data_IF_466242374245
#
_entry.id   IF_466242374245
#
_cell.length_a   1.000
_cell.length_b   1.000
_cell.length_c   1.000
_cell.angle_alpha   90.00
_cell.angle_beta   90.00
_cell.angle_gamma   90.00
#
_symmetry.space_group_name_H-M   'P 1'
#
loop_
_entity.id
_entity.type
_entity.pdbx_description
1 polymer ?
#
# COMPACT_ATOMS: atom_id res chain seq x y z
N UNK A 1 33.25 25.62 -54.52
CA UNK A 1 32.51 24.59 -55.17
C UNK A 1 32.58 23.12 -55.05
N UNK A 2 31.93 22.46 -55.45
CA UNK A 2 31.85 20.94 -54.82
C UNK A 2 32.26 19.80 -55.79
N UNK A 3 32.75 18.49 -55.63
CA UNK A 3 32.87 17.89 -56.33
C UNK A 3 33.35 16.26 -55.56
N UNK A 4 31.67 15.99 -55.40
CA UNK A 4 31.48 14.06 -55.19
C UNK A 4 31.65 13.68 -56.85
N UNK A 5 31.32 12.45 -56.99
CA UNK A 5 31.91 11.15 -56.00
C UNK A 5 32.13 10.02 -56.49
N UNK A 6 33.33 9.17 -55.76
CA UNK A 6 33.12 7.50 -56.18
C UNK A 6 32.30 6.15 -54.95
N UNK A 7 31.92 5.90 -55.32
CA UNK A 7 31.18 4.95 -56.44
C UNK A 7 31.23 2.87 -56.06
N UNK A 8 30.10 2.53 -56.38
CA UNK A 8 29.90 1.50 -56.35
C UNK A 8 28.93 0.85 -55.08
N UNK A 9 28.02 0.28 -54.88
CA UNK A 9 27.08 -0.28 -55.37
C UNK A 9 27.35 -1.87 -56.18
N UNK A 10 26.48 -3.10 -55.24
CA UNK A 10 26.13 -4.10 -55.29
C UNK A 10 24.85 -4.92 -54.43
N UNK A 11 23.73 -4.39 -54.25
CA UNK A 11 22.86 -5.69 -54.74
C UNK A 11 22.60 -6.89 -54.44
N UNK A 12 21.11 -7.16 -54.10
CA UNK A 12 20.26 -8.25 -53.99
C UNK A 12 20.56 -10.09 -54.16
N UNK A 13 20.44 -10.77 -53.55
CA UNK A 13 18.83 -11.47 -53.70
C UNK A 13 18.11 -11.47 -52.95
N UNK A 14 16.95 -11.72 -53.08
CA UNK A 14 16.32 -12.74 -52.17
C UNK A 14 15.36 -14.27 -52.82
N UNK A 15 15.43 -14.88 -51.83
CA UNK A 15 14.60 -16.45 -51.84
C UNK A 15 13.98 -17.09 -50.92
N UNK A 16 13.07 -17.36 -50.85
CA UNK A 16 12.15 -18.15 -50.18
C UNK A 16 12.52 -19.70 -48.99
N UNK A 17 11.73 -19.71 -48.57
CA UNK A 17 11.29 -20.49 -47.69
C UNK A 17 10.98 -21.72 -48.12
N UNK A 18 10.81 -23.10 -47.42
CA UNK A 18 10.14 -24.39 -47.24
C UNK A 18 9.57 -24.86 -45.67
N UNK A 19 8.13 -25.20 -46.07
CA UNK A 19 8.03 -25.80 -44.90
C UNK A 19 7.92 -27.34 -45.09
N UNK A 20 7.84 -28.84 -43.98
CA UNK A 20 6.97 -28.64 -42.65
C UNK A 20 7.67 -28.97 -41.73
N UNK A 21 7.28 -30.30 -40.57
CA UNK A 21 6.05 -30.99 -40.37
C UNK A 21 6.05 -31.38 -39.28
N UNK A 22 4.84 -31.71 -38.55
CA UNK A 22 4.22 -32.03 -37.68
C UNK A 22 5.02 -33.11 -36.46
N UNK A 23 4.73 -33.14 -35.54
CA UNK A 23 4.15 -34.73 -34.05
C UNK A 23 3.18 -34.46 -33.37
N UNK A 24 3.01 -35.82 -33.31
CA UNK A 24 1.25 -35.35 -32.64
C UNK A 24 1.12 -35.16 -31.18
N UNK A 25 -0.18 -35.19 -30.82
CA UNK A 25 -0.63 -34.90 -29.17
C UNK A 25 -0.24 -35.78 -28.06
N UNK A 26 0.04 -35.96 -26.98
CA UNK A 26 -0.48 -36.40 -25.99
C UNK A 26 -1.74 -35.90 -24.85
N UNK A 27 -2.33 -36.56 -24.10
CA UNK A 27 -3.52 -36.01 -23.42
C UNK A 27 -3.87 -35.94 -22.20
N UNK A 28 -4.59 -35.50 -21.57
CA UNK A 28 -5.49 -35.62 -20.11
C UNK A 28 -3.81 -34.39 -19.30
N UNK A 29 -4.76 -33.86 -18.31
CA UNK A 29 -5.79 -34.82 -17.51
C UNK A 29 -6.12 -32.67 -17.07
N UNK A 30 -8.03 -32.90 -16.29
CA UNK A 30 -8.81 -31.90 -16.08
C UNK A 30 -8.39 -31.88 -15.02
N UNK A 31 -8.00 -30.54 -14.36
CA UNK A 31 -8.14 -30.08 -13.37
C UNK A 31 -8.60 -28.74 -13.37
N UNK A 32 -9.93 -28.03 -13.13
CA UNK A 32 -10.76 -26.93 -13.02
C UNK A 32 -10.38 -27.21 -11.22
N UNK A 33 -9.74 -25.96 -10.89
CA UNK A 33 -9.90 -25.87 -9.67
C UNK A 33 -9.20 -24.58 -9.26
N UNK A 34 -9.69 -23.72 -9.98
CA UNK A 34 -9.32 -21.78 -10.00
C UNK A 34 -10.43 -21.21 -8.67
N UNK A 35 -10.17 -21.68 -7.69
CA UNK A 35 -10.61 -21.09 -6.54
C UNK A 35 -9.76 -20.14 -5.90
N UNK A 36 -10.37 -18.96 -5.98
CA UNK A 36 -9.51 -17.85 -5.36
C UNK A 36 -9.21 -18.10 -4.69
N UNK A 37 -7.84 -18.54 -3.99
CA UNK A 37 -6.96 -18.61 -2.60
C UNK A 37 -7.42 -17.46 -2.22
N UNK A 38 -8.66 -17.14 -1.11
CA UNK A 38 -8.58 -15.89 -0.23
C UNK A 38 -7.72 -16.14 0.85
N UNK A 39 -6.04 -16.21 0.33
CA UNK A 39 -5.20 -16.31 1.63
C UNK A 39 -5.47 -15.00 2.35
N UNK A 40 -6.55 -15.01 3.29
CA UNK A 40 -6.22 -14.95 5.03
C UNK A 40 -4.93 -15.09 5.61
N UNK A 41 -3.70 -15.40 4.54
CA UNK A 41 -2.49 -14.93 5.09
C UNK A 41 -2.38 -13.38 5.95
N UNK A 42 -2.32 -13.65 7.75
CA UNK A 42 -2.07 -12.22 8.07
C UNK A 42 -0.72 -11.97 7.56
N UNK A 43 -0.75 -11.15 6.70
CA UNK A 43 0.48 -10.72 6.55
C UNK A 43 1.97 -10.39 7.51
N UNK A 44 3.31 -11.24 6.88
CA UNK A 44 3.91 -10.75 8.28
C UNK A 44 3.91 -9.42 8.76
N UNK A 45 4.69 -8.72 9.80
CA UNK A 45 5.26 -7.64 9.95
C UNK A 45 6.19 -6.77 9.35
N UNK A 46 7.28 -7.99 8.75
CA UNK A 46 8.13 -7.76 7.61
C UNK A 46 7.12 -7.00 6.39
N UNK A 47 6.11 -8.04 5.64
CA UNK A 47 6.06 -7.55 4.64
C UNK A 47 5.06 -6.63 4.51
N UNK A 48 4.44 -5.81 5.80
CA UNK A 48 3.74 -4.79 6.14
C UNK A 48 4.57 -3.44 6.43
N UNK A 49 5.98 -3.79 6.95
CA UNK A 49 6.77 -3.19 6.48
C UNK A 49 8.03 -2.79 5.73
N UNK A 50 8.06 -3.64 4.60
CA UNK A 50 8.57 -3.77 3.29
C UNK A 50 7.69 -3.36 2.37
N UNK A 51 6.19 -3.27 2.38
CA UNK A 51 5.45 -2.57 1.70
C UNK A 51 5.13 -1.01 2.25
N UNK A 52 5.14 -0.58 3.48
CA UNK A 52 5.63 0.77 4.17
C UNK A 52 6.76 1.64 3.46
N UNK A 53 7.90 0.66 3.74
CA UNK A 53 9.31 1.49 2.61
C UNK A 53 8.87 1.75 1.92
N UNK A 54 8.40 0.80 0.94
CA UNK A 54 8.11 1.39 -0.84
C UNK A 54 7.67 2.46 -1.02
N UNK A 55 6.10 2.18 0.21
CA UNK A 55 5.18 3.21 -0.66
C UNK A 55 5.85 4.49 0.38
N UNK A 56 6.43 5.22 1.25
CA UNK A 56 7.07 5.63 1.80
C UNK A 56 8.17 6.45 1.24
N UNK A 57 8.50 5.21 0.50
CA UNK A 57 10.33 5.88 -0.44
C UNK A 57 11.63 5.89 0.81
N UNK A 58 10.91 5.21 2.09
CA UNK A 58 12.10 5.36 3.07
C UNK A 58 13.61 4.63 2.90
N UNK A 59 14.65 4.93 2.90
CA UNK A 59 16.10 4.39 2.49
C UNK A 59 16.52 3.11 3.62
N UNK A 60 15.78 2.40 5.03
CA UNK A 60 15.83 1.14 5.51
C UNK A 60 14.68 0.75 6.03
N UNK A 61 14.40 -0.09 6.48
CA UNK A 61 13.17 -0.68 7.02
C UNK A 61 13.01 -0.06 8.41
N UNK A 62 14.03 -0.07 9.35
CA UNK A 62 14.20 0.94 10.77
C UNK A 62 13.21 1.80 10.63
N UNK A 63 13.56 2.64 9.38
CA UNK A 63 12.72 4.08 9.40
C UNK A 63 10.97 4.19 8.91
N UNK A 64 10.73 3.17 8.42
CA UNK A 64 9.14 2.31 8.33
C UNK A 64 8.94 2.01 9.00
N UNK A 65 9.71 1.08 10.34
CA UNK A 65 9.24 0.65 11.37
C UNK A 65 8.63 1.64 12.49
N UNK A 66 9.63 2.69 12.81
CA UNK A 66 9.58 4.03 13.30
C UNK A 66 8.19 4.28 13.04
N UNK A 67 8.07 4.94 11.87
CA UNK A 67 6.99 5.72 11.19
C UNK A 67 5.82 4.54 11.56
N UNK A 68 5.65 3.21 11.38
CA UNK A 68 4.88 2.16 11.56
C UNK A 68 4.34 2.08 13.09
N UNK A 69 5.14 2.01 13.86
CA UNK A 69 5.34 2.70 15.39
C UNK A 69 4.24 3.54 15.85
N UNK A 70 5.14 5.04 15.48
CA UNK A 70 4.31 5.84 16.05
C UNK A 70 2.98 6.51 15.19
N UNK A 71 2.77 6.20 14.04
CA UNK A 71 1.00 6.44 13.20
C UNK A 71 0.21 5.28 13.90
N UNK A 72 0.72 3.92 14.35
CA UNK A 72 -0.14 2.95 14.70
C UNK A 72 -0.43 3.27 16.25
N UNK A 73 0.56 3.98 17.18
CA UNK A 73 0.32 4.13 18.32
C UNK A 73 -0.45 5.70 18.37
N UNK A 74 -0.54 6.61 17.40
CA UNK A 74 -1.21 7.66 17.30
C UNK A 74 -2.76 7.06 16.99
N UNK A 75 -3.30 6.28 15.69
CA UNK A 75 -4.14 5.34 15.65
C UNK A 75 -5.07 4.61 16.65
N UNK A 76 -4.14 3.84 17.28
CA UNK A 76 -4.78 3.31 18.58
C UNK A 76 -5.60 3.98 19.40
N UNK A 77 -5.04 5.64 19.59
CA UNK A 77 -5.87 6.66 20.51
C UNK A 77 -7.15 7.36 19.85
N UNK A 78 -7.30 7.11 18.47
CA UNK A 78 -8.57 7.38 18.02
C UNK A 78 -9.84 6.82 17.59
N UNK A 79 -9.25 5.54 17.74
CA UNK A 79 -10.06 4.65 17.41
C UNK A 79 -10.83 3.84 18.42
N UNK A 80 -12.20 3.29 18.73
CA UNK A 80 -12.70 3.05 19.54
C UNK A 80 -13.74 1.94 19.06
N UNK A 81 -14.15 0.89 19.61
CA UNK A 81 -15.29 0.41 19.36
C UNK A 81 -15.19 -1.25 18.61
N UNK A 82 -16.20 -1.88 17.83
CA UNK A 82 -15.77 -2.75 17.01
C UNK A 82 -14.39 -2.75 16.15
N UNK A 83 -14.73 -1.47 15.12
CA UNK A 83 -13.61 -1.17 13.80
C UNK A 83 -12.23 -1.06 14.77
N UNK A 84 -12.11 -0.90 15.66
CA UNK A 84 -10.88 -0.92 16.65
C UNK A 84 -10.33 -2.41 16.84
N UNK A 85 -10.87 -3.12 16.92
CA UNK A 85 -10.57 -4.68 17.09
C UNK A 85 -10.93 -5.43 15.96
N UNK A 86 -11.37 -4.94 14.86
CA UNK A 86 -11.30 -5.81 13.62
C UNK A 86 -10.19 -5.04 12.82
N UNK A 87 -10.30 -4.00 13.32
CA UNK A 87 -8.75 -3.41 12.31
C UNK A 87 -7.51 -4.35 12.76
N UNK A 88 -7.56 -4.39 14.45
CA UNK A 88 -6.55 -5.25 15.01
C UNK A 88 -6.30 -6.72 14.61
N UNK A 89 -7.50 -6.95 14.01
CA UNK A 89 -7.53 -8.20 13.92
C UNK A 89 -7.40 -8.92 12.09
N UNK A 90 -7.43 -7.70 11.36
CA UNK A 90 -6.69 -7.37 10.24
C UNK A 90 -5.19 -7.31 9.93
N UNK A 91 -4.50 -6.63 11.19
CA UNK A 91 -3.29 -6.13 10.56
C UNK A 91 -2.50 -7.41 11.47
N UNK A 92 -0.77 -7.11 10.85
CA UNK A 92 -0.19 -8.46 11.93
C UNK A 92 -0.03 -8.10 13.19
N UNK A 93 0.53 -9.01 13.86
CA UNK A 93 0.30 -9.55 15.28
C UNK A 93 0.80 -8.19 15.85
N UNK A 94 2.67 -7.99 15.29
CA UNK A 94 2.99 -6.70 16.10
C UNK A 94 2.48 -5.54 15.95
N UNK A 95 1.81 -5.18 14.98
CA UNK A 95 0.75 -3.92 14.53
C UNK A 95 -0.32 -3.46 15.11
N UNK A 96 -1.03 -5.10 15.54
CA UNK A 96 -2.03 -5.27 16.36
C UNK A 96 -1.91 -5.02 17.49
N UNK A 97 -0.59 -5.41 18.16
CA UNK A 97 -0.35 -4.52 19.21
C UNK A 97 -0.26 -3.72 19.88
N UNK A 98 0.96 -3.00 18.81
CA UNK A 98 0.81 -1.61 19.04
C UNK A 98 -0.06 -0.81 19.39
N UNK A 99 -1.28 -0.68 17.96
CA UNK A 99 -2.58 -0.26 18.00
C UNK A 99 -3.51 -0.26 19.28
N UNK A 100 -3.38 -2.23 20.21
CA UNK A 100 -4.32 -2.01 20.69
C UNK A 100 -3.86 -1.92 22.40
N UNK A 101 -2.36 -1.71 22.67
CA UNK A 101 -2.01 -1.27 23.88
C UNK A 101 -2.18 0.08 24.06
N UNK A 102 -2.68 0.84 22.91
CA UNK A 102 -3.57 2.52 23.92
C UNK A 102 -4.31 2.27 24.28
N UNK A 103 -4.74 3.61 24.71
CA UNK A 103 -5.96 4.17 25.27
C UNK A 103 -6.53 4.91 24.54
N UNK A 104 -7.68 4.66 24.29
CA UNK A 104 -8.85 5.41 23.11
C UNK A 104 -8.81 6.89 24.16
N UNK A 105 -8.80 7.87 23.31
CA UNK A 105 -8.96 9.46 23.62
C UNK A 105 -10.35 9.89 23.64
N UNK A 106 -10.81 10.36 24.82
CA UNK A 106 -12.67 11.02 24.74
C UNK A 106 -12.11 11.61 24.34
N UNK A 107 -11.82 12.53 23.21
CA UNK A 107 -11.94 13.22 21.97
C UNK A 107 -11.02 13.17 20.77
N UNK A 108 -11.55 12.59 19.93
CA UNK A 108 -10.18 12.03 18.68
C UNK A 108 -10.40 13.40 18.16
N UNK A 109 -8.84 13.71 17.86
CA UNK A 109 -8.08 14.66 16.94
C UNK A 109 -8.57 14.88 15.63
N UNK A 110 -9.19 16.03 14.80
CA UNK A 110 -9.13 15.99 13.43
C UNK A 110 -7.86 15.48 12.58
N UNK A 111 -7.74 15.35 11.66
CA UNK A 111 -6.71 14.56 10.85
C UNK A 111 -5.63 15.58 10.50
N UNK A 112 -5.64 16.97 11.08
CA UNK A 112 -4.60 17.81 11.15
C UNK A 112 -4.09 17.90 12.95
N UNK A 113 -4.85 17.99 13.13
CA UNK A 113 -4.32 17.97 14.80
C UNK A 113 -3.33 16.65 15.33
N UNK A 114 -3.63 15.34 14.52
CA UNK A 114 -3.46 14.25 14.45
C UNK A 114 -1.78 14.20 13.88
N UNK A 115 -1.66 14.61 12.94
CA UNK A 115 -0.62 14.98 12.10
C UNK A 115 0.33 15.91 13.16
N UNK A 116 -0.11 17.05 13.84
CA UNK A 116 0.58 17.98 14.76
C UNK A 116 1.05 17.14 16.17
N UNK A 117 0.20 16.47 16.23
CA UNK A 117 0.57 15.60 17.75
C UNK A 117 1.87 14.50 17.49
N UNK A 118 1.44 13.73 16.36
CA UNK A 118 2.41 12.44 16.27
C UNK A 118 3.79 13.82 15.57
N UNK A 119 4.20 14.98 15.44
CA UNK A 119 4.86 15.44 14.85
C UNK A 119 5.63 16.43 16.34
N UNK A 120 4.48 16.80 17.96
CA UNK A 120 4.84 16.73 18.18
C UNK A 120 5.68 15.84 19.47
N UNK A 121 5.02 14.52 18.96
CA UNK A 121 5.37 13.21 20.06
C UNK A 121 7.08 12.71 19.41
N UNK A 122 7.00 12.82 17.81
CA UNK A 122 8.55 12.47 17.45
C UNK A 122 9.97 13.56 17.06
N UNK A 123 8.96 14.77 18.07
CA UNK A 123 10.71 15.90 17.62
C UNK A 123 10.53 16.33 16.51
N UNK A 124 9.31 15.76 15.10
CA UNK A 124 9.85 15.98 13.80
C UNK A 124 9.23 16.90 13.16
N UNK A 125 9.08 17.12 11.72
CA UNK A 125 8.79 18.50 10.88
C UNK A 125 7.28 18.20 10.63
N UNK A 126 6.56 19.12 10.86
CA UNK A 126 4.97 18.62 10.01
C UNK A 126 4.84 17.73 8.59
N UNK A 127 6.18 18.26 7.58
CA UNK A 127 6.11 17.85 6.45
C UNK A 127 6.56 16.48 6.43
N UNK A 128 7.73 16.28 7.13
CA UNK A 128 8.17 14.80 7.40
C UNK A 128 6.85 14.32 7.83
N UNK A 129 6.51 14.43 9.57
CA UNK A 129 5.17 13.61 10.13
C UNK A 129 3.76 13.51 9.22
N UNK A 130 3.74 14.20 8.28
CA UNK A 130 2.52 13.91 7.23
C UNK A 130 2.88 13.54 6.04
N UNK A 131 4.11 13.04 5.54
CA UNK A 131 4.19 12.20 4.79
C UNK A 131 4.00 10.78 5.56
N UNK A 132 4.51 10.55 6.42
CA UNK A 132 5.02 9.49 7.38
C UNK A 132 3.83 8.93 7.46
N UNK A 133 2.74 9.58 8.42
CA UNK A 133 1.40 9.15 8.29
C UNK A 133 0.43 8.96 7.22
N UNK A 134 0.67 9.46 5.92
CA UNK A 134 0.26 9.40 4.73
C UNK A 134 0.69 7.86 4.05
N UNK A 135 1.96 7.58 4.22
CA UNK A 135 2.68 6.28 3.43
C UNK A 135 1.90 4.80 4.68
N UNK A 136 1.90 5.53 5.85
CA UNK A 136 1.35 3.82 6.69
C UNK A 136 0.01 4.07 6.92
N UNK A 137 -1.07 4.64 6.55
CA UNK A 137 -2.40 5.08 6.78
C UNK A 137 -2.52 4.66 5.50
N UNK A 138 -1.99 4.72 4.50
CA UNK A 138 -2.03 4.06 3.26
C UNK A 138 -2.35 2.54 2.99
N UNK A 139 -1.32 1.98 3.88
CA UNK A 139 -0.76 0.69 3.77
C UNK A 139 -1.73 -0.09 4.59
N UNK A 140 -2.57 0.70 6.11
CA UNK A 140 -3.66 0.60 6.97
C UNK A 140 -4.79 0.11 6.02
N UNK A 141 -5.19 1.19 5.04
CA UNK A 141 -6.31 1.20 4.45
C UNK A 141 -6.21 -0.10 3.66
N UNK A 142 -5.07 -0.37 2.72
CA UNK A 142 -5.09 -1.97 2.31
C UNK A 142 -5.49 -2.88 2.67
N UNK A 143 -4.76 -3.34 4.14
CA UNK A 143 -4.93 -4.22 4.95
C UNK A 143 -6.49 -4.44 5.69
N UNK A 144 -7.24 -3.25 6.25
CA UNK A 144 -8.65 -3.00 6.70
C UNK A 144 -9.65 -3.35 5.48
N UNK A 145 -9.29 -2.89 4.27
CA UNK A 145 -10.56 -3.37 3.44
C UNK A 145 -11.51 -2.30 3.05
N UNK A 146 -12.23 -1.96 2.03
CA UNK A 146 -13.13 -0.70 2.15
C UNK A 146 -14.62 -0.63 2.93
N UNK A 147 -14.92 -1.88 2.80
CA UNK A 147 -15.79 -2.13 4.39
C UNK A 147 -15.61 -0.91 5.53
N UNK A 148 -14.55 -1.87 5.68
CA UNK A 148 -13.99 -1.37 7.12
C UNK A 148 -13.40 -0.07 7.61
N UNK A 149 -12.67 0.18 6.27
CA UNK A 149 -11.89 1.75 6.08
C UNK A 149 -13.20 2.64 5.85
N UNK A 150 -14.42 2.86 5.25
CA UNK A 150 -15.70 2.82 5.52
C UNK A 150 -16.12 3.55 7.04
N UNK A 151 -16.45 2.50 7.46
CA UNK A 151 -16.77 3.09 9.08
C UNK A 151 -15.50 3.29 10.08
N UNK A 152 -13.98 3.54 9.63
CA UNK A 152 -13.35 3.86 10.54
C UNK A 152 -13.42 5.33 9.97
N UNK A 153 -13.44 5.88 8.62
CA UNK A 153 -13.44 6.93 8.21
C UNK A 153 -15.40 7.70 8.47
N UNK A 154 -15.75 7.14 9.10
CA UNK A 154 -16.67 7.24 9.64
C UNK A 154 -17.40 8.18 11.29
N UNK A 155 -16.23 6.82 11.87
CA UNK A 155 -15.73 7.64 13.71
C UNK A 155 -15.02 8.44 13.35
N UNK A 156 -13.74 8.93 12.70
CA UNK A 156 -12.98 9.48 12.43
C UNK A 156 -13.64 11.17 12.51
N UNK A 157 -12.97 12.23 12.76
CA UNK A 157 -13.45 13.78 12.92
C UNK A 157 -12.66 13.40 11.21
N UNK A 158 -13.45 15.49 10.91
CA UNK A 158 -12.74 15.39 9.67
C UNK A 158 -11.24 15.56 9.04
N UNK A 159 -10.47 14.96 7.94
CA UNK A 159 -9.35 15.10 7.48
C UNK A 159 -8.71 14.35 7.23
N UNK A 160 -9.19 12.45 7.70
CA UNK A 160 -8.58 11.67 7.87
C UNK A 160 -8.56 10.82 6.48
N UNK A 161 -9.71 11.30 5.20
CA UNK A 161 -9.71 10.85 3.94
C UNK A 161 -8.34 11.05 3.26
N UNK A 162 -7.67 11.94 3.34
CA UNK A 162 -6.55 12.51 2.67
C UNK A 162 -5.51 11.46 2.92
N UNK A 163 -5.35 11.34 4.52
CA UNK A 163 -4.43 10.77 5.28
C UNK A 163 -4.14 9.16 4.87
N UNK A 164 -5.25 8.51 4.76
CA UNK A 164 -5.34 7.03 4.40
C UNK A 164 -5.81 6.94 2.72
N UNK A 165 -4.77 7.96 2.18
CA UNK A 165 -5.15 7.74 0.39
C UNK A 165 -6.52 7.60 -0.27
N UNK A 166 -7.61 8.53 0.37
CA UNK A 166 -8.61 8.23 -0.16
C UNK A 166 -9.16 9.59 -0.72
N UNK A 167 -9.54 9.91 -1.96
CA UNK A 167 -10.63 11.13 -2.35
C UNK A 167 -11.04 11.59 -1.01
N UNK A 168 -11.40 13.14 -0.81
CA UNK A 168 -11.93 13.34 0.45
C UNK A 168 -13.56 13.22 -0.19
N UNK A 169 -14.40 11.90 0.51
CA UNK A 169 -15.42 11.27 0.66
C UNK A 169 -16.44 12.71 0.95
N UNK A 170 -17.30 13.56 0.32
CA UNK A 170 -18.16 14.30 0.81
C UNK A 170 -19.31 13.56 0.53
N UNK A 171 -20.09 13.34 1.77
CA UNK A 171 -21.09 12.67 1.69
C UNK A 171 -22.72 12.73 0.71
N UNK A 172 -22.87 11.54 0.11
CA UNK A 172 -24.17 12.03 -0.99
C UNK A 172 -25.30 12.15 0.12
N UNK A 173 -25.69 13.47 0.03
CA UNK A 173 -26.81 14.06 0.86
C UNK A 173 -28.07 13.98 0.11
#
# INVERSE_FOLDING_TARGET
MPADPHGGAAALPSYRAPATETRKAATAVTTDLHAPLQHNSTSTYEQMLEKVRYEGAYPTRERAEEAVRLVLAGLGRQLTGDERVELAARLPLEAARILSAQIPTLQPLTGWAFVKDLATQAGASLATTRWDTGSVLTTVATLAGPDLLTRILQQLPTGYALLFGQAQLTPAL
#
